data_IF_043082054171
#
_entry.id   IF_043082054171
#
_cell.length_a   1.000
_cell.length_b   1.000
_cell.length_c   1.000
_cell.angle_alpha   90.00
_cell.angle_beta   90.00
_cell.angle_gamma   90.00
#
_symmetry.space_group_name_H-M   'P 1'
#
loop_
_entity.id
_entity.type
_entity.pdbx_description
1 polymer ?
#
# COMPACT_ATOMS: atom_id res chain seq x y z
N UNK A 1 -7.32 14.49 11.00
CA UNK A 1 -6.77 13.23 12.31
C UNK A 1 -5.74 12.91 11.50
N UNK A 2 -3.58 13.07 11.91
CA UNK A 2 -2.65 12.98 12.34
C UNK A 2 -2.27 11.93 11.04
N UNK A 3 -1.13 12.40 10.54
CA UNK A 3 -0.06 10.92 10.13
C UNK A 3 -0.27 9.84 11.04
N UNK A 4 0.01 10.55 12.23
CA UNK A 4 0.48 9.91 13.91
C UNK A 4 -0.51 8.58 13.60
N UNK A 5 -1.86 8.45 13.72
CA UNK A 5 -2.64 7.49 13.79
C UNK A 5 -3.30 6.67 12.51
N UNK A 6 -2.56 6.98 11.45
CA UNK A 6 -2.75 6.49 10.18
C UNK A 6 -2.29 5.10 10.02
N UNK A 7 -2.96 3.95 9.98
CA UNK A 7 -2.63 2.71 9.95
C UNK A 7 -1.57 2.70 8.93
N UNK A 8 -0.57 1.51 9.22
CA UNK A 8 -0.08 1.11 7.58
C UNK A 8 -1.25 -0.04 6.76
N UNK A 9 -1.24 -0.15 5.90
CA UNK A 9 -1.71 -1.24 4.81
C UNK A 9 -0.71 -1.37 4.16
N UNK A 10 -0.92 -2.97 3.54
CA UNK A 10 -0.26 -3.30 2.53
C UNK A 10 -0.38 -2.73 0.83
N UNK A 11 -1.13 -1.33 1.21
CA UNK A 11 -1.64 -0.52 -0.02
C UNK A 11 -0.58 0.25 -0.08
N UNK A 12 -0.07 0.56 -1.37
CA UNK A 12 1.50 1.25 -1.68
C UNK A 12 1.34 2.62 -1.93
N UNK A 13 0.22 2.86 -2.12
CA UNK A 13 0.09 4.65 -2.90
C UNK A 13 -0.73 5.13 -1.49
N UNK A 14 -0.56 4.33 -0.50
CA UNK A 14 -1.15 4.97 0.53
C UNK A 14 0.00 5.62 1.57
N UNK A 15 1.25 5.08 1.28
CA UNK A 15 2.27 5.36 1.93
C UNK A 15 2.60 6.57 2.73
N UNK A 16 2.45 7.09 3.91
CA UNK A 16 2.85 8.35 4.04
C UNK A 16 4.02 8.35 5.24
N UNK A 17 4.89 9.51 4.84
CA UNK A 17 6.25 9.71 6.34
C UNK A 17 5.51 9.66 7.71
N UNK A 18 5.55 8.52 8.70
CA UNK A 18 4.63 7.97 9.82
C UNK A 18 6.09 9.10 10.73
N UNK A 19 5.47 9.50 11.76
CA UNK A 19 6.37 9.77 12.81
C UNK A 19 7.11 7.95 13.44
N UNK A 20 8.43 8.05 13.65
CA UNK A 20 8.82 6.50 14.34
C UNK A 20 7.79 6.54 15.44
N UNK A 21 8.14 5.66 16.49
CA UNK A 21 8.10 5.14 18.02
C UNK A 21 7.01 4.22 18.16
N UNK A 22 6.38 4.15 19.76
CA UNK A 22 5.42 3.55 20.08
C UNK A 22 4.37 3.53 19.30
N UNK A 23 3.82 2.26 18.86
CA UNK A 23 2.44 2.35 18.34
C UNK A 23 1.20 1.92 18.92
N UNK A 24 -0.30 2.55 19.16
CA UNK A 24 -0.79 2.19 20.51
C UNK A 24 -2.49 1.96 19.37
N UNK A 25 -2.34 0.92 19.46
CA UNK A 25 -4.18 0.07 19.02
C UNK A 25 -4.83 -0.41 20.13
N UNK A 26 -4.21 0.32 21.52
CA UNK A 26 -5.57 0.09 22.80
C UNK A 26 -7.09 0.88 22.48
N UNK A 27 -7.64 0.26 22.94
CA UNK A 27 -8.86 0.51 23.68
C UNK A 27 -9.14 1.54 23.75
N UNK A 28 -8.46 2.53 24.62
CA UNK A 28 -8.34 3.61 25.16
C UNK A 28 -7.30 4.57 24.05
N UNK A 29 -6.71 4.18 23.28
CA UNK A 29 -6.54 4.67 21.57
C UNK A 29 -7.82 5.00 20.83
N UNK A 30 -8.06 4.14 20.76
CA UNK A 30 -9.30 4.08 19.91
C UNK A 30 -10.45 4.86 20.13
N UNK A 31 -10.59 4.70 21.37
CA UNK A 31 -12.10 6.05 22.14
C UNK A 31 -11.28 7.09 21.97
N UNK A 32 -9.99 7.44 22.08
CA UNK A 32 -9.35 8.59 21.66
C UNK A 32 -9.77 9.61 20.48
N UNK A 33 -9.57 8.53 19.48
CA UNK A 33 -9.62 8.56 18.09
C UNK A 33 -11.10 9.54 17.63
N UNK A 34 -12.05 8.26 18.04
CA UNK A 34 -13.50 8.42 18.06
C UNK A 34 -13.82 9.54 18.56
N UNK A 35 -13.22 10.45 19.50
CA UNK A 35 -14.23 11.50 20.63
C UNK A 35 -13.04 12.43 19.81
N UNK A 36 -12.12 12.44 19.10
CA UNK A 36 -11.34 13.28 18.25
C UNK A 36 -11.52 13.30 16.65
N UNK A 37 -12.51 12.55 16.04
CA UNK A 37 -13.13 12.69 14.97
C UNK A 37 -14.74 13.61 15.40
N UNK A 38 -15.08 12.73 16.27
CA UNK A 38 -16.76 13.87 16.26
C UNK A 38 -16.40 15.45 16.72
N UNK A 39 -15.26 15.94 17.26
CA UNK A 39 -14.62 17.13 17.52
C UNK A 39 -14.49 17.76 15.97
N UNK A 40 -13.98 17.19 15.40
CA UNK A 40 -13.40 17.42 14.07
C UNK A 40 -14.72 17.67 13.22
N UNK A 41 -15.45 16.61 13.11
CA UNK A 41 -16.92 16.84 12.81
C UNK A 41 -17.85 17.78 12.64
N UNK A 42 -17.94 18.40 13.80
CA UNK A 42 -18.69 19.11 14.62
C UNK A 42 -18.18 20.99 14.32
N UNK A 43 -17.05 20.72 13.51
CA UNK A 43 -16.39 21.77 13.17
C UNK A 43 -16.49 22.28 12.14
N UNK A 44 -16.07 20.83 11.07
CA UNK A 44 -16.21 21.05 10.05
C UNK A 44 -17.86 20.91 9.18
N UNK A 45 -18.71 20.46 10.02
CA UNK A 45 -19.93 20.94 9.83
C UNK A 45 -20.38 22.10 10.37
N UNK A 46 -20.00 23.00 10.55
CA UNK A 46 -20.47 24.76 11.14
C UNK A 46 -19.84 25.57 10.55
N UNK A 47 -18.96 25.41 9.07
CA UNK A 47 -18.28 26.19 7.75
C UNK A 47 -19.49 25.89 7.08
N UNK A 48 -19.80 26.99 6.23
CA UNK A 48 -20.67 27.16 5.44
C UNK A 48 -19.93 27.35 4.18
N UNK A 49 -19.79 26.17 2.86
CA UNK A 49 -18.92 26.98 2.12
C UNK A 49 -19.69 27.42 0.90
N UNK A 50 -20.72 27.54 0.64
CA UNK A 50 -21.90 28.04 0.00
C UNK A 50 -21.42 29.38 -1.04
N UNK A 51 -20.99 30.22 -0.15
CA UNK A 51 -20.22 31.65 -1.19
C UNK A 51 -18.70 31.69 -1.34
N UNK A 52 -18.25 30.52 -1.24
CA UNK A 52 -16.97 30.17 -1.22
C UNK A 52 -16.32 30.00 -2.62
N UNK A 53 -15.24 30.33 -3.09
CA UNK A 53 -14.38 29.95 -4.04
C UNK A 53 -14.79 28.63 -4.73
N UNK A 54 -14.61 27.98 -5.68
CA UNK A 54 -15.06 26.64 -5.89
C UNK A 54 -13.58 25.70 -5.46
N UNK A 55 -12.55 26.11 -5.23
CA UNK A 55 -10.83 25.58 -4.52
C UNK A 55 -11.53 25.23 -3.09
N UNK A 56 -11.80 26.42 -2.82
CA UNK A 56 -12.08 26.47 -0.98
C UNK A 56 -13.45 25.06 -1.18
N UNK A 57 -14.56 25.25 -1.57
CA UNK A 57 -15.52 24.41 -1.93
C UNK A 57 -14.66 22.57 -2.09
N UNK A 58 -14.05 22.54 -2.67
CA UNK A 58 -13.52 21.23 -3.30
C UNK A 58 -12.50 20.97 -1.91
N UNK A 59 -11.70 21.98 -1.18
CA UNK A 59 -11.25 21.59 0.24
C UNK A 59 -11.89 21.30 1.35
N UNK A 60 -13.07 21.77 1.49
CA UNK A 60 -14.17 21.32 2.11
C UNK A 60 -15.17 20.08 1.78
N UNK A 61 -14.89 19.13 0.89
CA UNK A 61 -14.94 18.10 0.32
C UNK A 61 -14.61 17.18 0.52
N UNK A 62 -13.24 17.54 0.48
CA UNK A 62 -12.30 16.32 0.42
C UNK A 62 -11.64 16.30 2.09
N UNK A 63 -11.87 17.45 3.07
CA UNK A 63 -11.69 17.13 4.19
C UNK A 63 -13.28 16.52 4.75
N UNK A 64 -13.99 16.59 4.33
CA UNK A 64 -15.23 15.66 4.71
C UNK A 64 -15.33 14.36 4.40
N UNK A 65 -14.54 14.13 2.94
CA UNK A 65 -14.44 12.51 2.57
C UNK A 65 -13.22 12.30 3.79
N UNK A 66 -12.40 13.00 3.91
CA UNK A 66 -10.88 12.36 5.03
C UNK A 66 -11.36 12.29 6.04
N UNK A 67 -12.90 12.49 6.96
CA UNK A 67 -13.29 12.72 7.97
C UNK A 67 -14.05 11.03 8.22
N UNK A 68 -15.14 10.99 6.63
CA UNK A 68 -16.04 10.33 6.49
C UNK A 68 -14.88 8.83 6.64
N UNK A 69 -13.65 9.16 5.66
CA UNK A 69 -13.12 7.39 5.68
C UNK A 69 -11.88 7.04 7.24
N UNK A 70 -12.21 8.21 8.15
CA UNK A 70 -11.85 7.76 9.78
C UNK A 70 -13.03 6.82 10.15
N UNK A 71 -14.11 7.57 10.31
CA UNK A 71 -15.78 7.47 10.57
C UNK A 71 -16.05 5.93 10.00
N UNK A 72 -15.27 5.80 8.68
CA UNK A 72 -15.46 4.30 8.43
C UNK A 72 -14.22 3.08 8.50
N UNK A 73 -13.44 3.66 8.75
CA UNK A 73 -12.22 2.82 9.58
C UNK A 73 -12.44 2.60 10.86
N UNK A 74 -13.01 3.51 11.80
CA UNK A 74 -13.44 3.63 13.33
C UNK A 74 -14.79 2.61 13.73
N UNK A 75 -15.82 2.60 12.63
CA UNK A 75 -16.94 2.95 13.31
C UNK A 75 -17.56 1.76 12.18
N UNK A 76 -17.75 1.90 11.00
CA UNK A 76 -18.49 1.52 10.12
C UNK A 76 -17.63 -0.56 9.36
N UNK A 77 -16.74 -0.41 9.11
CA UNK A 77 -15.82 -1.23 8.69
C UNK A 77 -14.63 -1.22 9.85
N UNK A 78 -14.78 -1.16 11.21
CA UNK A 78 -13.93 -1.64 12.02
C UNK A 78 -12.80 -2.57 12.02
N UNK A 79 -11.39 -2.65 10.96
CA UNK A 79 -10.98 -3.51 10.85
C UNK A 79 -10.05 -3.88 12.02
N UNK A 80 -9.63 -2.78 12.92
CA UNK A 80 -9.17 -3.18 14.38
C UNK A 80 -9.67 -4.24 15.50
N UNK A 81 -11.24 -4.58 14.85
CA UNK A 81 -12.07 -5.22 15.68
C UNK A 81 -12.70 -6.31 14.73
N UNK A 82 -12.17 -6.58 13.77
CA UNK A 82 -12.77 -7.56 12.74
C UNK A 82 -11.69 -8.21 11.91
N UNK A 83 -10.93 -7.34 11.41
CA UNK A 83 -9.96 -8.25 10.76
C UNK A 83 -8.44 -8.01 11.07
N UNK A 84 -8.20 -9.71 11.17
CA UNK A 84 -6.80 -10.20 11.91
C UNK A 84 -5.32 -9.52 11.64
N UNK A 85 -5.65 -9.67 9.83
CA UNK A 85 -4.69 -8.80 8.95
C UNK A 85 -4.42 -7.69 8.93
N UNK A 86 -5.45 -6.89 9.80
CA UNK A 86 -4.68 -5.16 10.26
C UNK A 86 -3.63 -5.47 11.30
N UNK A 87 -3.41 -6.65 12.06
CA UNK A 87 -2.34 -6.48 12.68
C UNK A 87 -1.83 -6.72 12.18
N UNK A 88 -1.59 -7.70 11.40
CA UNK A 88 0.00 -8.44 10.52
C UNK A 88 0.37 -6.64 9.75
N UNK A 89 -1.06 -6.47 8.99
CA UNK A 89 0.11 -4.36 8.43
C UNK A 89 0.75 -3.64 9.97
N UNK A 90 0.19 -3.65 10.71
CA UNK A 90 0.15 -3.10 11.92
C UNK A 90 1.85 -3.24 12.31
N UNK A 91 2.11 -4.41 12.30
CA UNK A 91 3.72 -5.29 12.21
C UNK A 91 4.73 -5.09 11.46
N UNK A 92 4.23 -6.65 9.86
CA UNK A 92 5.47 -7.17 9.82
C UNK A 92 4.97 -6.09 8.34
N UNK A 93 4.01 -5.47 7.99
CA UNK A 93 3.79 -4.34 7.08
C UNK A 93 4.58 -3.17 7.35
N UNK A 94 4.61 -3.05 8.38
CA UNK A 94 5.45 -1.88 9.25
C UNK A 94 7.02 -1.72 8.90
N UNK A 95 7.30 -3.11 9.18
CA UNK A 95 8.74 -3.48 9.00
C UNK A 95 9.25 -3.61 7.53
N UNK A 96 8.09 -4.20 6.55
CA UNK A 96 8.72 -3.86 5.58
C UNK A 96 8.52 -2.81 4.90
N UNK A 97 7.74 -1.81 5.04
CA UNK A 97 7.65 -0.56 4.88
C UNK A 97 8.78 0.70 5.03
N UNK A 98 9.52 -0.07 6.51
CA UNK A 98 10.96 0.42 6.99
C UNK A 98 12.38 -0.10 5.79
N UNK A 99 12.04 -1.33 5.40
CA UNK A 99 13.00 -1.99 4.81
C UNK A 99 13.51 -1.93 3.22
N UNK A 100 12.03 -1.13 2.68
CA UNK A 100 12.08 -0.93 1.40
C UNK A 100 12.84 0.83 0.73
N UNK A 101 12.69 1.34 2.01
CA UNK A 101 13.89 2.29 1.55
C UNK A 101 15.38 1.89 1.66
N UNK A 102 16.05 2.29 0.89
CA UNK A 102 17.35 1.85 0.39
C UNK A 102 18.39 2.54 1.43
N UNK A 103 19.11 0.98 1.96
CA UNK A 103 20.75 1.30 2.67
C UNK A 103 22.09 0.90 1.63
N UNK A 104 22.97 1.33 2.42
CA UNK A 104 22.90 1.15 3.88
C UNK A 104 22.15 2.06 4.84
N UNK A 105 21.77 1.70 5.84
CA UNK A 105 21.17 2.40 7.14
C UNK A 105 21.88 3.05 8.16
N UNK A 106 21.74 4.39 8.24
CA UNK A 106 22.35 5.08 9.42
C UNK A 106 21.64 4.77 10.44
N UNK A 107 22.35 5.38 11.79
CA UNK A 107 21.69 4.89 12.88
C UNK A 107 20.31 5.44 13.21
N UNK A 108 20.06 6.27 13.02
CA UNK A 108 17.98 6.23 12.85
C UNK A 108 17.48 6.24 12.47
N UNK A 109 17.73 5.54 10.66
CA UNK A 109 16.96 4.29 10.25
C UNK A 109 17.06 2.89 10.68
N UNK A 110 18.10 2.72 11.35
CA UNK A 110 18.40 1.74 12.28
C UNK A 110 17.53 1.22 13.30
N UNK A 111 17.62 2.18 14.23
CA UNK A 111 16.75 2.32 15.36
C UNK A 111 15.67 2.54 14.78
N UNK A 112 14.98 3.24 13.84
CA UNK A 112 13.30 2.86 13.34
C UNK A 112 12.95 1.48 12.89
N UNK A 113 14.17 1.15 11.77
CA UNK A 113 13.26 -0.76 11.88
C UNK A 113 13.60 -1.39 13.07
N UNK A 114 14.55 -1.19 14.00
CA UNK A 114 14.34 -1.75 15.86
C UNK A 114 13.30 -1.36 16.02
N UNK A 115 12.75 -0.49 15.95
CA UNK A 115 11.66 0.13 17.21
C UNK A 115 9.90 -0.78 16.78
N UNK A 116 10.14 -0.85 15.15
CA UNK A 116 9.22 -1.60 14.63
C UNK A 116 8.99 -2.92 14.74
N UNK A 117 10.10 -3.73 15.13
CA UNK A 117 10.44 -4.96 15.32
C UNK A 117 10.31 -4.69 16.87
N UNK A 118 10.70 -4.25 17.94
CA UNK A 118 10.15 -4.65 18.89
C UNK A 118 8.90 -4.23 19.37
N UNK A 119 8.08 -3.24 18.62
CA UNK A 119 6.34 -2.90 18.49
C UNK A 119 5.57 -4.15 18.55
N UNK A 120 5.96 -5.45 17.27
CA UNK A 120 5.19 -6.40 17.19
C UNK A 120 4.44 -7.13 18.56
N UNK A 121 5.26 -7.02 19.85
CA UNK A 121 4.41 -8.06 20.68
C UNK A 121 3.21 -6.73 21.19
N UNK A 122 3.40 -5.96 21.49
CA UNK A 122 2.31 -5.05 22.15
C UNK A 122 1.49 -4.82 21.42
N UNK A 123 1.74 -4.53 19.88
CA UNK A 123 0.31 -4.39 18.72
C UNK A 123 -0.59 -5.55 19.07
N UNK A 124 0.34 -6.60 18.72
CA UNK A 124 -0.62 -8.45 18.63
C UNK A 124 -1.29 -8.59 19.81
N UNK A 125 -0.27 -7.99 20.63
CA UNK A 125 -1.17 -8.07 22.38
C UNK A 125 -2.81 -7.31 22.55
N UNK A 126 -2.43 -5.60 22.02
CA UNK A 126 -3.69 -5.73 21.53
C UNK A 126 -4.48 -5.98 21.02
N UNK A 127 -4.24 -6.45 19.83
CA UNK A 127 -5.12 -7.48 18.57
C UNK A 127 -6.24 -8.36 19.23
N UNK A 128 -4.97 -9.62 20.56
CA UNK A 128 -5.48 -10.74 21.19
C UNK A 128 -7.09 -9.67 21.65
N UNK A 129 -6.88 -8.83 22.28
CA UNK A 129 -7.67 -8.07 23.04
C UNK A 129 -8.47 -7.46 22.57
N UNK A 130 -8.37 -6.71 21.26
CA UNK A 130 -9.37 -6.08 20.26
C UNK A 130 -10.17 -6.91 19.28
N UNK A 131 -9.99 -8.24 18.51
CA UNK A 131 -10.96 -8.47 18.20
C UNK A 131 -11.58 -9.21 18.82
N UNK A 132 -13.05 -9.04 18.13
CA UNK A 132 -14.38 -9.80 18.12
C UNK A 132 -15.00 -10.20 17.13
N UNK A 133 -15.27 -11.75 17.29
CA UNK A 133 -15.74 -12.35 16.09
C UNK A 133 -15.21 -12.10 15.18
N UNK A 134 -13.70 -12.40 14.32
CA UNK A 134 -13.82 -11.70 13.35
C UNK A 134 -13.85 -12.82 12.61
N UNK A 135 -14.35 -12.76 11.01
CA UNK A 135 -14.56 -13.50 9.90
C UNK A 135 -13.99 -14.66 9.85
N UNK A 136 -14.17 -15.83 9.71
CA UNK A 136 -13.56 -17.37 9.69
C UNK A 136 -12.45 -17.05 8.40
N UNK A 137 -12.78 -16.43 7.83
CA UNK A 137 -11.89 -16.58 5.85
C UNK A 137 -10.72 -15.13 6.27
N UNK A 138 -10.96 -14.30 7.19
CA UNK A 138 -10.24 -13.12 7.47
C UNK A 138 -9.00 -13.57 8.09
N UNK A 139 -9.27 -15.12 9.37
CA UNK A 139 -8.32 -15.21 10.22
C UNK A 139 -7.71 -16.89 10.16
N UNK A 140 -7.95 -17.15 8.96
CA UNK A 140 -7.49 -17.97 8.15
C UNK A 140 -6.41 -17.90 7.21
N UNK A 141 -6.86 -16.72 6.69
CA UNK A 141 -5.85 -15.55 5.22
C UNK A 141 -4.47 -15.57 7.01
N UNK A 142 -4.94 -14.68 8.05
CA UNK A 142 -3.91 -14.10 8.74
C UNK A 142 -3.15 -15.59 9.40
N UNK A 143 -3.62 -16.49 9.37
CA UNK A 143 -3.10 -17.97 9.99
C UNK A 143 -2.09 -18.86 9.20
N UNK A 144 -2.46 -18.54 8.00
CA UNK A 144 -1.80 -19.08 6.54
C UNK A 144 -0.57 -17.98 6.11
N UNK A 145 -0.29 -17.08 6.28
CA UNK A 145 -0.01 -15.57 6.47
C UNK A 145 1.36 -15.83 7.33
N UNK A 146 0.96 -16.28 8.46
CA UNK A 146 2.17 -16.37 9.64
C UNK A 146 2.56 -17.79 9.65
N UNK A 147 2.55 -18.60 8.56
CA UNK A 147 3.62 -19.89 8.92
C UNK A 147 4.85 -19.85 8.60
N UNK A 148 5.68 -20.63 9.43
CA UNK A 148 7.14 -20.29 9.60
C UNK A 148 7.62 -18.94 9.62
N UNK A 149 6.59 -17.77 10.23
CA UNK A 149 7.19 -16.36 10.37
C UNK A 149 8.55 -16.85 10.70
N UNK A 150 9.07 -17.57 12.18
CA UNK A 150 9.98 -17.32 12.58
C UNK A 150 11.30 -17.60 12.07
N UNK A 151 11.69 -18.61 10.59
CA UNK A 151 12.86 -18.66 10.17
C UNK A 151 12.58 -17.30 9.36
N UNK A 152 11.90 -16.75 8.91
CA UNK A 152 11.68 -15.64 7.46
C UNK A 152 12.67 -14.13 8.56
N UNK A 153 11.88 -14.03 9.71
CA UNK A 153 12.17 -12.84 11.02
C UNK A 153 13.74 -13.11 11.16
N UNK A 154 14.49 -14.06 11.25
CA UNK A 154 15.98 -14.73 11.48
C UNK A 154 16.40 -14.57 10.57
N UNK A 155 16.04 -14.75 9.19
CA UNK A 155 16.81 -14.62 7.84
C UNK A 155 17.03 -13.42 7.75
N UNK A 156 15.51 -12.39 7.55
CA UNK A 156 15.75 -11.21 7.49
C UNK A 156 16.78 -10.39 8.58
N UNK A 157 17.03 -10.53 10.53
CA UNK A 157 17.86 -9.89 11.04
C UNK A 157 19.29 -10.24 10.56
N UNK A 158 19.62 -11.88 10.26
CA UNK A 158 21.31 -12.02 9.82
C UNK A 158 21.35 -11.59 8.31
N UNK A 159 20.49 -10.83 7.21
CA UNK A 159 20.80 -10.44 6.19
C UNK A 159 21.16 -8.72 6.64
N UNK A 160 20.28 -8.42 7.26
CA UNK A 160 20.56 -7.11 7.61
C UNK A 160 21.55 -6.79 8.44
N UNK A 161 22.33 -7.31 9.11
CA UNK A 161 23.46 -6.94 9.74
C UNK A 161 24.42 -6.20 8.86
N UNK A 162 24.68 -6.78 7.57
CA UNK A 162 25.32 -5.80 6.46
C UNK A 162 25.23 -4.30 6.10
N UNK A 163 23.96 -4.26 6.37
CA UNK A 163 23.37 -3.01 6.10
C UNK A 163 23.33 -2.09 7.11
N UNK A 164 23.05 -1.94 8.51
CA UNK A 164 22.26 -1.19 9.45
C UNK A 164 23.83 -1.45 10.43
N UNK A 165 23.49 -0.03 11.28
CA UNK A 165 24.61 0.25 12.84
C UNK A 165 23.96 -0.88 13.88
N UNK A 166 22.92 -1.45 14.00
CA UNK A 166 22.32 -2.60 15.02
C UNK A 166 23.28 -3.69 15.47
N UNK A 167 23.32 -3.95 16.53
CA UNK A 167 24.12 -5.35 17.33
C UNK A 167 23.52 -6.57 16.75
N UNK A 168 24.43 -7.39 16.57
CA UNK A 168 23.46 -8.57 16.21
C UNK A 168 22.51 -9.47 17.31
N UNK A 169 23.45 -9.44 18.43
CA UNK A 169 22.41 -9.49 19.85
C UNK A 169 21.18 -8.92 20.37
N UNK A 170 21.10 -7.40 19.74
CA UNK A 170 20.34 -6.70 19.62
C UNK A 170 18.92 -7.41 18.89
N UNK A 171 19.09 -7.19 17.43
CA UNK A 171 18.14 -7.71 16.26
C UNK A 171 18.02 -9.29 16.62
N UNK A 172 19.07 -9.69 17.11
CA UNK A 172 18.18 -11.67 17.39
C UNK A 172 17.19 -11.06 18.90
N UNK A 173 17.14 -10.74 19.48
CA UNK A 173 16.43 -10.58 21.32
C UNK A 173 15.18 -9.82 20.35
N UNK A 174 15.25 -8.91 19.65
CA UNK A 174 14.30 -8.08 19.56
C UNK A 174 12.91 -9.30 18.43
N UNK A 175 13.87 -9.80 17.21
CA UNK A 175 13.23 -10.72 16.47
C UNK A 175 12.82 -12.06 17.29
N UNK A 176 13.46 -12.35 18.22
CA UNK A 176 13.08 -13.72 18.82
C UNK A 176 11.67 -13.18 19.40
N UNK A 177 11.60 -12.10 19.87
CA UNK A 177 10.37 -11.75 21.03
C UNK A 177 9.75 -11.54 19.97
N UNK A 178 9.65 -11.01 18.87
CA UNK A 178 8.77 -10.92 17.59
C UNK A 178 7.80 -12.12 16.90
N UNK A 179 8.90 -12.71 16.61
CA UNK A 179 8.55 -14.04 16.24
C UNK A 179 7.15 -14.75 17.46
N UNK A 180 7.77 -14.99 18.89
CA UNK A 180 7.29 -15.80 19.90
C UNK A 180 5.32 -14.89 20.03
N UNK A 181 5.47 -13.79 19.69
CA UNK A 181 4.10 -13.01 19.64
C UNK A 181 3.22 -13.40 18.87
N UNK A 182 3.87 -13.38 16.91
CA UNK A 182 3.34 -14.00 16.21
C UNK A 182 3.17 -15.15 16.02
N UNK A 183 4.02 -16.34 16.65
CA UNK A 183 3.30 -17.63 16.49
C UNK A 183 2.39 -17.53 17.84
N UNK A 184 2.48 -17.27 18.48
CA UNK A 184 1.09 -16.79 19.72
C UNK A 184 -0.38 -16.19 19.18
N UNK A 185 -0.20 -15.38 18.43
CA UNK A 185 -1.16 -14.57 18.01
C UNK A 185 -1.51 -15.81 16.23
N UNK A 186 -1.05 -16.49 15.96
CA UNK A 186 -1.15 -17.59 14.74
C UNK A 186 -2.13 -18.72 15.48
N UNK A 187 -0.82 -18.83 17.23
CA UNK A 187 -2.34 -19.83 17.72
C UNK A 187 -3.54 -19.78 18.26
N UNK A 188 -3.92 -18.73 18.49
CA UNK A 188 -4.94 -17.30 18.94
C UNK A 188 -6.14 -17.68 17.98
N UNK A 189 -5.85 -16.77 17.18
CA UNK A 189 -6.76 -17.38 15.56
C UNK A 189 -7.43 -18.36 15.16
N UNK A 190 -5.97 -19.77 15.76
CA UNK A 190 -6.36 -21.03 15.31
C UNK A 190 -7.33 -21.74 16.45
N UNK A 191 -7.09 -21.39 17.59
CA UNK A 191 -8.19 -21.51 18.45
C UNK A 191 -9.51 -20.71 18.37
N UNK A 192 -9.66 -19.61 17.83
CA UNK A 192 -11.10 -19.21 18.05
C UNK A 192 -11.69 -19.63 16.68
N UNK A 193 -10.83 -20.27 15.36
CA UNK A 193 -11.12 -20.60 14.54
C UNK A 193 -12.61 -21.28 13.52
N UNK A 194 -12.53 -22.44 15.03
CA UNK A 194 -13.70 -23.63 14.88
C UNK A 194 -15.43 -22.46 14.83
N UNK A 195 -15.49 -21.16 15.86
CA UNK A 195 -16.12 -20.44 16.61
C UNK A 195 -16.71 -19.15 15.48
N UNK A 196 -15.92 -18.90 14.53
CA UNK A 196 -15.92 -18.10 13.99
C UNK A 196 -16.87 -18.09 12.69
N UNK A 197 -17.53 -16.90 12.51
CA UNK A 197 -18.78 -16.43 11.62
C UNK A 197 -17.63 -16.47 9.79
N UNK A 198 -18.65 -17.03 9.29
CA UNK A 198 -18.08 -16.49 7.75
C UNK A 198 -18.38 -15.39 7.11
N UNK A 199 -19.25 -14.62 7.72
CA UNK A 199 -19.90 -13.63 6.77
C UNK A 199 -18.91 -12.70 6.63
N UNK A 200 -18.32 -12.35 5.19
CA UNK A 200 -17.58 -10.80 5.42
C UNK A 200 -18.05 -10.06 4.42
N UNK A 201 -19.21 -9.77 4.31
CA UNK A 201 -20.33 -8.46 3.82
C UNK A 201 -20.45 -7.46 5.05
N UNK A 202 -20.18 -6.46 4.25
CA UNK A 202 -20.55 -5.07 5.26
C UNK A 202 -22.53 -4.80 4.97
N UNK A 203 -22.70 -5.44 3.90
CA UNK A 203 -24.13 -5.27 3.43
C UNK A 203 -24.05 -3.82 2.49
N UNK A 204 -24.58 -3.80 2.07
CA UNK A 204 -25.39 -2.29 1.01
C UNK A 204 -25.27 -0.98 1.67
N UNK A 205 -25.73 -0.71 2.59
CA UNK A 205 -25.66 0.33 2.93
C UNK A 205 -24.36 1.09 3.63
N UNK A 206 -23.49 0.55 3.99
CA UNK A 206 -22.17 0.48 4.56
C UNK A 206 -21.21 0.93 2.94
N UNK A 207 -21.79 0.07 1.97
CA UNK A 207 -20.79 0.09 0.45
C UNK A 207 -21.67 1.85 -0.07
N UNK A 208 -22.55 2.07 0.11
CA UNK A 208 -23.23 2.85 -0.60
C UNK A 208 -22.53 4.43 0.59
N UNK A 209 -22.50 4.05 1.73
CA UNK A 209 -21.68 5.04 2.62
C UNK A 209 -20.46 5.15 2.18
N UNK A 210 -19.62 4.19 1.43
CA UNK A 210 -18.43 4.24 1.17
C UNK A 210 -18.31 5.10 -0.08
N UNK A 211 -19.04 4.53 -1.15
CA UNK A 211 -19.10 5.20 -2.30
C UNK A 211 -19.55 6.48 -1.99
N UNK A 212 -20.29 7.57 -1.21
CA UNK A 212 -20.61 8.35 -1.36
C UNK A 212 -20.35 9.66 -0.84
N UNK A 213 -19.44 9.08 0.19
CA UNK A 213 -19.03 9.83 1.19
C UNK A 213 -17.17 9.81 1.84
N UNK A 214 -16.68 8.53 1.19
CA UNK A 214 -15.18 8.03 1.02
C UNK A 214 -14.96 8.24 -0.05
N UNK A 215 -15.53 7.55 -1.38
CA UNK A 215 -14.53 7.86 -3.08
C UNK A 215 -15.20 8.54 -2.84
N UNK A 216 -16.41 9.55 -2.76
CA UNK A 216 -16.81 10.35 -3.64
C UNK A 216 -17.76 9.88 -4.71
N UNK A 217 -18.01 8.81 -5.15
CA UNK A 217 -18.47 8.45 -6.22
C UNK A 217 -20.08 8.26 -6.14
N UNK A 218 -20.97 9.08 -7.12
CA UNK A 218 -22.38 9.69 -7.58
C UNK A 218 -23.22 8.40 -7.77
N UNK A 219 -22.19 7.10 -7.65
CA UNK A 219 -22.99 5.93 -8.55
C UNK A 219 -23.16 4.71 -7.34
N UNK A 220 -24.37 4.03 -7.88
CA UNK A 220 -24.96 2.76 -7.14
C UNK A 220 -23.94 1.58 -6.93
N UNK A 221 -24.39 1.26 -6.15
CA UNK A 221 -23.60 -0.74 -6.58
C UNK A 221 -23.95 -1.24 -7.69
N UNK A 222 -25.29 -1.25 -8.02
CA UNK A 222 -25.95 -1.46 -9.73
C UNK A 222 -25.39 -0.86 -10.37
N UNK A 223 -24.99 0.33 -10.55
CA UNK A 223 -24.30 1.01 -11.52
C UNK A 223 -22.98 0.90 -12.07
N UNK A 224 -22.21 0.42 -10.82
CA UNK A 224 -20.69 0.27 -10.84
C UNK A 224 -20.43 -1.77 -11.38
N UNK A 225 -21.83 -2.40 -11.07
CA UNK A 225 -22.07 -3.52 -11.32
C UNK A 225 -22.00 -3.90 -12.92
N UNK A 226 -23.23 -3.11 -13.75
CA UNK A 226 -23.65 -3.00 -14.91
C UNK A 226 -22.16 -2.26 -15.65
N UNK A 227 -21.56 -1.46 -15.29
CA UNK A 227 -20.59 -0.67 -15.92
C UNK A 227 -19.16 -1.62 -16.22
N UNK A 228 -19.04 -2.40 -14.92
CA UNK A 228 -17.81 -3.22 -14.69
C UNK A 228 -18.30 -4.63 -15.87
N UNK A 229 -19.48 -5.27 -16.03
CA UNK A 229 -19.90 -6.01 -16.62
C UNK A 229 -19.61 -5.82 -18.21
N UNK A 230 -20.17 -4.27 -18.21
CA UNK A 230 -19.72 -3.76 -19.70
C UNK A 230 -18.34 -4.15 -20.40
N UNK A 231 -17.39 -3.83 -19.16
CA UNK A 231 -15.89 -3.22 -19.35
C UNK A 231 -15.36 -4.71 -19.59
N UNK A 232 -15.81 -5.69 -19.07
CA UNK A 232 -15.66 -6.63 -19.07
C UNK A 232 -15.64 -7.78 -20.27
N UNK A 233 -16.51 -7.52 -20.42
CA UNK A 233 -17.31 -7.76 -21.79
C UNK A 233 -16.04 -6.93 -23.56
N UNK A 234 -16.25 -5.75 -23.23
CA UNK A 234 -15.34 -5.18 -24.27
C UNK A 234 -13.50 -5.48 -23.80
N UNK A 235 -13.48 -5.89 -22.75
CA UNK A 235 -11.91 -6.25 -22.46
C UNK A 235 -11.66 -7.68 -23.20
N UNK A 236 -12.72 -8.82 -22.95
CA UNK A 236 -12.75 -10.05 -23.44
C UNK A 236 -12.04 -10.34 -24.85
N UNK A 237 -13.45 -9.06 -25.61
CA UNK A 237 -13.30 -9.10 -27.12
C UNK A 237 -12.12 -8.08 -27.36
N UNK A 238 -11.80 -7.28 -26.98
CA UNK A 238 -10.29 -6.59 -27.42
C UNK A 238 -8.92 -7.42 -27.63
N UNK A 239 -9.47 -8.32 -26.21
CA UNK A 239 -7.98 -9.29 -26.30
C UNK A 239 -8.20 -10.44 -27.33
N UNK A 240 -9.59 -11.18 -27.83
CA UNK A 240 -9.68 -11.85 -28.47
C UNK A 240 -9.03 -11.57 -30.12
N UNK A 241 -9.64 -10.22 -30.20
CA UNK A 241 -9.11 -9.22 -31.50
C UNK A 241 -7.60 -9.32 -31.91
N UNK A 242 -7.14 -8.72 -30.53
CA UNK A 242 -5.62 -8.13 -30.40
C UNK A 242 -5.02 -10.30 -30.51
N UNK A 243 -5.20 -11.03 -30.04
CA UNK A 243 -4.63 -12.38 -30.45
C UNK A 243 -4.74 -12.45 -31.37
N UNK A 244 -6.03 -12.98 -32.45
CA UNK A 244 -6.26 -12.98 -33.86
C UNK A 244 -5.57 -12.63 -34.68
N UNK A 245 -5.15 -11.21 -34.46
CA UNK A 245 -4.89 -9.93 -35.07
C UNK A 245 -3.14 -10.61 -34.95
N UNK A 246 -2.18 -10.67 -34.31
CA UNK A 246 -1.41 -11.04 -33.63
C UNK A 246 -1.01 -12.70 -33.88
N UNK A 247 -1.76 -13.09 -34.37
CA UNK A 247 -1.28 -14.72 -34.33
C UNK A 247 0.19 -15.31 -34.89
N UNK A 248 0.44 -14.35 -35.63
CA UNK A 248 1.27 -14.59 -36.45
C UNK A 248 2.83 -13.70 -35.71
N UNK A 249 2.67 -13.06 -34.91
CA UNK A 249 3.77 -12.08 -34.37
C UNK A 249 4.33 -13.29 -33.01
N UNK A 250 5.79 -13.41 -32.91
CA UNK A 250 6.40 -13.90 -32.44
C UNK A 250 6.27 -13.86 -30.74
N UNK A 251 6.05 -14.37 -30.01
CA UNK A 251 6.01 -13.86 -28.24
C UNK A 251 7.04 -13.46 -28.22
N UNK A 252 6.75 -12.41 -27.16
CA UNK A 252 7.63 -11.73 -26.11
C UNK A 252 8.60 -12.59 -25.66
N UNK A 253 10.06 -11.81 -25.56
CA UNK A 253 10.83 -13.32 -24.41
C UNK A 253 11.23 -12.23 -23.19
N UNK A 254 11.12 -13.34 -21.97
CA UNK A 254 11.67 -12.60 -20.83
C UNK A 254 12.89 -12.14 -21.03
N UNK A 255 13.46 -11.16 -20.31
CA UNK A 255 14.76 -11.10 -20.18
C UNK A 255 15.87 -12.26 -19.59
N UNK A 256 16.79 -12.16 -19.83
CA UNK A 256 17.23 -13.27 -19.71
C UNK A 256 17.99 -13.25 -18.33
N UNK A 257 18.57 -11.75 -17.53
CA UNK A 257 18.84 -11.64 -15.97
C UNK A 257 18.30 -10.75 -15.44
N UNK A 258 18.72 -10.41 -14.17
CA UNK A 258 17.77 -8.91 -13.43
C UNK A 258 18.89 -7.71 -14.17
N UNK A 259 20.41 -8.03 -14.44
CA UNK A 259 20.57 -7.10 -14.91
C UNK A 259 20.67 -6.55 -16.14
N UNK A 260 20.66 -7.23 -16.65
CA UNK A 260 19.59 -6.91 -18.87
C UNK A 260 18.15 -6.16 -18.02
N UNK A 261 17.69 -6.91 -17.01
CA UNK A 261 15.96 -6.33 -16.94
C UNK A 261 16.16 -4.69 -16.00
N UNK A 262 17.19 -4.21 -15.09
CA UNK A 262 17.19 -3.59 -14.30
C UNK A 262 17.53 -2.15 -15.88
N UNK A 263 18.48 -2.70 -16.60
CA UNK A 263 19.01 -1.66 -17.77
C UNK A 263 18.05 -1.59 -18.59
N UNK A 264 17.51 -2.61 -18.84
CA UNK A 264 16.05 -2.26 -19.82
C UNK A 264 15.12 -1.43 -19.23
N UNK A 265 14.77 -1.65 -18.43
CA UNK A 265 12.89 -0.98 -17.48
C UNK A 265 13.47 0.28 -17.55
N UNK A 266 15.15 1.00 -17.25
CA UNK A 266 15.42 2.19 -16.96
C UNK A 266 15.39 2.45 -18.80
N UNK A 267 15.79 2.28 -19.56
CA UNK A 267 16.02 2.47 -20.76
C UNK A 267 14.33 2.65 -21.75
N UNK A 268 13.33 1.77 -21.21
CA UNK A 268 11.86 1.58 -21.49
C UNK A 268 11.67 3.28 -20.72
N UNK A 269 11.61 3.43 -19.34
CA UNK A 269 11.25 4.51 -18.62
C UNK A 269 11.81 5.55 -19.63
N UNK A 270 13.13 5.55 -20.00
CA UNK A 270 13.08 7.16 -20.35
C UNK A 270 12.12 7.19 -22.27
N UNK A 271 12.17 6.24 -22.55
CA UNK A 271 11.72 6.39 -24.09
C UNK A 271 9.95 7.03 -23.90
N UNK A 272 9.54 6.39 -22.42
CA UNK A 272 7.73 6.62 -22.17
C UNK A 272 7.60 8.16 -21.61
N UNK A 273 8.95 8.45 -21.66
CA UNK A 273 8.79 10.26 -21.26
C UNK A 273 8.96 10.94 -22.37
N UNK A 274 10.21 10.38 -23.15
CA UNK A 274 10.26 11.54 -24.45
C UNK A 274 8.65 10.97 -25.52
N UNK A 275 8.36 9.93 -25.29
CA UNK A 275 6.86 9.33 -26.17
C UNK A 275 5.38 10.57 -25.62
N UNK A 276 5.54 10.83 -24.12
CA UNK A 276 4.98 11.84 -23.64
C UNK A 276 4.90 12.75 -24.26
N UNK A 277 6.47 13.43 -24.00
CA UNK A 277 6.53 14.85 -24.66
C UNK A 277 6.34 15.43 -25.80
N UNK A 278 7.62 13.94 -26.75
CA UNK A 278 7.33 14.13 -28.68
C UNK A 278 5.28 14.46 -29.08
N UNK A 279 4.59 13.48 -28.05
CA UNK A 279 3.54 13.34 -28.94
C UNK A 279 2.22 14.44 -27.79
N UNK A 280 3.31 15.50 -27.42
CA UNK A 280 2.37 16.54 -26.80
C UNK A 280 1.24 15.81 -25.51
N UNK A 281 1.34 14.66 -24.89
CA UNK A 281 0.12 14.23 -24.41
C UNK A 281 0.63 14.55 -22.97
N UNK A 282 1.45 14.73 -22.42
CA UNK A 282 1.94 15.11 -20.96
C UNK A 282 3.45 15.70 -20.74
N UNK A 283 3.77 16.77 -20.23
CA UNK A 283 5.06 17.37 -19.52
C UNK A 283 5.13 16.83 -18.23
N UNK A 284 6.44 16.17 -18.85
CA UNK A 284 7.01 15.49 -17.12
C UNK A 284 8.16 16.32 -16.21
N UNK A 285 7.76 17.16 -15.13
CA UNK A 285 8.45 17.86 -14.78
C UNK A 285 10.02 17.75 -14.63
N UNK A 286 10.81 18.17 -15.54
CA UNK A 286 12.53 17.99 -14.73
C UNK A 286 13.23 17.56 -13.68
N UNK A 287 12.36 18.15 -12.40
CA UNK A 287 12.75 17.85 -10.86
C UNK A 287 11.93 16.40 -10.60
N UNK A 288 10.84 15.58 -11.24
CA UNK A 288 10.58 14.61 -10.72
C UNK A 288 11.67 13.76 -11.26
N UNK A 289 12.13 12.77 -10.50
CA UNK A 289 13.39 11.80 -11.06
C UNK A 289 12.50 10.66 -11.58
N UNK A 290 13.45 9.40 -11.41
CA UNK A 290 13.27 8.50 -12.38
C UNK A 290 12.73 7.12 -11.51
N UNK A 291 11.71 6.34 -12.21
CA UNK A 291 11.44 5.54 -11.69
C UNK A 291 12.01 4.39 -12.31
N UNK A 292 12.73 3.68 -11.52
CA UNK A 292 13.53 2.42 -11.70
C UNK A 292 13.61 0.92 -10.97
N UNK A 293 13.95 0.12 -11.50
CA UNK A 293 14.50 -1.26 -11.10
C UNK A 293 15.33 -1.45 -9.77
N UNK A 294 15.77 -2.24 -8.81
CA UNK A 294 17.09 -2.79 -8.13
C UNK A 294 16.31 -4.41 -7.74
N UNK A 295 17.49 -4.60 -8.02
CA UNK A 295 17.51 -6.01 -7.14
C UNK A 295 17.20 -6.06 -5.46
N UNK A 296 16.15 -7.10 -5.51
CA UNK A 296 15.87 -7.25 -3.99
C UNK A 296 16.71 -7.68 -2.83
N UNK A 297 16.96 -6.39 -1.96
CA UNK A 297 18.23 -7.12 -0.68
C UNK A 297 17.38 -8.70 0.21
N UNK A 298 18.11 -9.28 0.41
CA UNK A 298 18.07 -10.77 1.02
C UNK A 298 17.03 -10.35 2.47
N UNK A 299 17.30 -9.15 2.83
CA UNK A 299 16.87 -8.54 4.21
C UNK A 299 15.24 -8.21 4.03
N UNK A 300 15.31 -8.34 2.71
CA UNK A 300 13.67 -7.54 1.96
C UNK A 300 13.08 -8.84 1.59
N UNK A 301 14.00 -9.55 0.64
CA UNK A 301 13.08 -10.69 0.40
C UNK A 301 12.83 -11.56 1.29
N UNK A 302 13.31 -12.00 2.53
CA UNK A 302 12.70 -12.59 3.79
C UNK A 302 11.28 -12.71 3.79
N UNK A 303 10.64 -11.26 4.00
CA UNK A 303 9.54 -10.57 4.03
C UNK A 303 8.84 -9.95 3.21
N UNK A 304 9.18 -10.95 1.64
CA UNK A 304 8.67 -10.17 1.10
C UNK A 304 7.07 -10.23 0.57
N UNK A 305 6.02 -11.54 0.96
CA UNK A 305 5.33 -11.32 1.35
C UNK A 305 4.00 -10.46 2.27
N UNK A 306 4.66 -9.53 2.81
CA UNK A 306 4.09 -8.51 4.19
C UNK A 306 3.82 -7.51 3.58
N UNK A 307 4.08 -6.66 2.37
CA UNK A 307 4.13 -5.69 1.85
C UNK A 307 4.53 -5.29 0.40
N UNK A 308 4.13 -4.09 -0.21
CA UNK A 308 4.66 -3.86 -1.91
C UNK A 308 5.80 -3.37 -1.68
N UNK A 309 6.70 -4.04 -2.65
CA UNK A 309 8.26 -3.98 -3.41
C UNK A 309 8.41 -2.50 -4.01
N UNK A 310 7.98 -1.69 -3.88
CA UNK A 310 8.07 -0.71 -4.35
C UNK A 310 8.48 0.93 -3.12
N UNK A 311 9.49 0.77 -3.38
CA UNK A 311 10.26 2.55 -2.73
C UNK A 311 9.19 3.55 -3.40
N UNK A 312 8.13 3.95 -3.03
CA UNK A 312 7.54 5.51 -3.59
C UNK A 312 8.32 6.55 -2.66
N UNK A 313 8.62 7.45 -3.29
CA UNK A 313 9.10 8.87 -3.26
C UNK A 313 8.05 9.23 -1.77
N UNK A 314 8.51 10.19 -0.62
CA UNK A 314 7.96 10.90 -0.04
C UNK A 314 8.04 12.26 0.25
N UNK A 315 7.57 13.34 1.16
CA UNK A 315 7.58 14.71 0.77
C UNK A 315 9.32 15.17 1.58
N UNK A 316 10.05 14.20 1.75
CA UNK A 316 11.29 14.81 2.33
C UNK A 316 12.43 13.82 0.74
N UNK A 317 12.21 13.50 -0.21
CA UNK A 317 12.56 12.87 -0.87
C UNK A 317 12.36 12.56 -2.69
N UNK A 318 11.77 13.71 -2.62
CA UNK A 318 11.53 14.22 -3.86
C UNK A 318 12.23 14.20 -4.87
N UNK A 319 13.53 14.30 -4.40
CA UNK A 319 14.65 14.57 -5.25
C UNK A 319 15.56 12.99 -5.65
N UNK A 320 14.86 11.94 -4.47
CA UNK A 320 15.38 10.38 -5.13
C UNK A 320 14.58 9.49 -5.83
N UNK A 321 14.70 8.83 -6.76
CA UNK A 321 14.40 7.92 -7.25
C UNK A 321 13.08 6.62 -6.79
N UNK A 322 12.15 6.64 -7.32
CA UNK A 322 11.27 5.74 -7.13
C UNK A 322 12.02 4.26 -7.37
N UNK A 323 11.90 3.46 -6.69
CA UNK A 323 12.37 2.05 -6.59
C UNK A 323 11.66 0.85 -6.64
N UNK A 324 11.52 -0.14 -8.06
CA UNK A 324 10.58 -1.11 -7.29
C UNK A 324 11.60 -2.24 -7.45
N UNK A 325 11.21 -3.08 -5.88
CA UNK A 325 12.30 -4.18 -5.99
C UNK A 325 12.15 -5.40 -6.85
N UNK A 326 12.60 -6.17 -7.55
CA UNK A 326 12.77 -7.39 -8.27
C UNK A 326 13.72 -8.53 -8.27
N UNK A 327 12.80 -9.58 -7.86
CA UNK A 327 13.69 -11.38 -7.96
C UNK A 327 14.77 -11.35 -9.35
N UNK A 328 15.21 -12.41 -9.47
CA UNK A 328 15.60 -12.84 -10.87
C UNK A 328 14.20 -13.51 -11.54
N UNK A 329 14.55 -13.25 -12.59
CA UNK A 329 13.45 -13.06 -13.97
C UNK A 329 13.04 -14.90 -14.19
N UNK A 330 11.53 -15.43 -13.97
CA UNK A 330 11.69 -17.10 -13.94
C UNK A 330 10.04 -17.16 -14.33
N UNK A 331 10.62 -18.32 -15.24
CA UNK A 331 9.27 -19.22 -15.26
C UNK A 331 8.08 -19.28 -14.25
N UNK A 332 8.35 -19.09 -13.27
CA UNK A 332 7.37 -19.27 -12.00
C UNK A 332 6.88 -17.99 -11.58
N UNK A 333 7.46 -16.85 -12.36
CA UNK A 333 6.62 -15.61 -11.81
C UNK A 333 5.10 -15.88 -11.94
N UNK A 334 4.85 -14.67 -10.81
CA UNK A 334 3.35 -14.36 -11.09
C UNK A 334 3.12 -13.77 -12.80
N UNK A 335 1.79 -13.75 -12.61
CA UNK A 335 1.45 -12.93 -14.11
C UNK A 335 2.56 -11.46 -14.01
N UNK A 336 1.99 -10.83 -13.14
CA UNK A 336 2.60 -9.22 -13.62
C UNK A 336 3.58 -9.32 -13.44
N UNK A 337 4.47 -10.52 -12.87
CA UNK A 337 6.00 -9.93 -12.43
C UNK A 337 6.52 -10.65 -13.94
N UNK A 338 5.73 -11.32 -14.65
CA UNK A 338 6.09 -12.32 -16.25
C UNK A 338 5.90 -11.22 -16.79
N UNK A 339 5.05 -10.72 -16.98
CA UNK A 339 4.42 -9.49 -18.11
C UNK A 339 5.48 -8.95 -18.01
N UNK A 340 6.24 -8.13 -16.64
CA UNK A 340 6.75 -7.26 -16.70
C UNK A 340 8.41 -6.86 -17.24
N UNK A 341 8.99 -8.89 -17.36
CA UNK A 341 10.07 -9.24 -17.18
C UNK A 341 9.96 -9.40 -19.20
N UNK A 342 8.39 -9.69 -19.51
CA UNK A 342 8.78 -9.60 -21.16
C UNK A 342 8.93 -8.17 -21.89
N UNK A 343 8.06 -7.20 -20.87
CA UNK A 343 8.12 -5.97 -21.54
C UNK A 343 7.45 -5.00 -20.40
N UNK A 344 8.20 -4.38 -19.58
CA UNK A 344 8.59 -3.34 -18.31
C UNK A 344 7.69 -2.02 -18.76
N UNK A 345 7.27 -2.23 -20.11
CA UNK A 345 6.44 -0.48 -20.40
C UNK A 345 5.09 -0.14 -19.46
N UNK A 346 4.24 -1.55 -19.58
CA UNK A 346 3.19 -1.63 -18.80
C UNK A 346 2.89 -1.14 -16.91
N UNK A 347 3.94 -1.84 -16.31
CA UNK A 347 4.24 -1.49 -15.40
C UNK A 347 5.01 -0.10 -14.94
N UNK A 348 5.63 0.21 -16.19
CA UNK A 348 6.62 1.52 -15.91
C UNK A 348 5.64 2.52 -15.98
N UNK A 349 4.61 2.31 -16.68
CA UNK A 349 3.34 3.19 -17.06
C UNK A 349 2.32 3.29 -15.57
N UNK A 350 2.11 2.54 -15.07
CA UNK A 350 1.35 1.98 -13.99
C UNK A 350 1.75 2.62 -12.72
N UNK A 351 3.03 2.32 -12.37
CA UNK A 351 3.76 2.49 -10.72
C UNK A 351 4.51 3.58 -11.28
N UNK A 352 5.42 3.69 -12.26
CA UNK A 352 6.03 5.16 -12.54
C UNK A 352 5.47 6.08 -12.92
N UNK A 353 5.99 6.27 -14.53
CA UNK A 353 5.29 7.71 -15.42
C UNK A 353 4.35 7.08 -16.40
N UNK A 354 3.22 8.04 -16.70
CA UNK A 354 2.70 9.24 -15.69
C UNK A 354 1.73 8.32 -14.68
N UNK A 355 1.94 7.38 -14.11
CA UNK A 355 1.13 6.33 -13.03
C UNK A 355 1.56 6.79 -11.51
N UNK A 356 1.34 5.84 -10.71
CA UNK A 356 1.62 6.33 -9.16
C UNK A 356 2.66 7.01 -8.57
N UNK A 357 3.56 7.04 -8.91
CA UNK A 357 4.40 7.80 -9.08
C UNK A 357 5.00 9.04 -9.09
N UNK A 358 4.42 9.36 -10.23
CA UNK A 358 4.13 10.44 -10.99
C UNK A 358 3.03 11.19 -10.31
N UNK A 359 1.78 10.75 -9.98
CA UNK A 359 0.57 11.23 -9.44
C UNK A 359 1.40 11.70 -7.37
N UNK A 360 1.96 10.77 -6.83
CA UNK A 360 2.07 11.21 -5.75
C UNK A 360 3.55 12.03 -5.58
N UNK A 361 4.58 12.51 -6.55
CA UNK A 361 5.45 13.72 -6.85
C UNK A 361 4.89 14.91 -6.81
N UNK A 362 3.43 14.87 -7.72
CA UNK A 362 2.92 16.00 -7.94
C UNK A 362 1.89 16.26 -6.58
N UNK A 363 1.43 15.70 -5.64
CA UNK A 363 0.62 15.87 -4.63
C UNK A 363 1.60 16.27 -3.47
N UNK A 364 2.83 15.91 -3.21
CA UNK A 364 3.51 15.97 -2.53
C UNK A 364 4.05 17.59 -2.40
N UNK A 365 4.45 18.06 -3.94
CA UNK A 365 4.38 19.19 -4.56
C UNK A 365 3.58 20.14 -4.27
N UNK A 366 2.35 19.68 -4.24
CA UNK A 366 0.79 20.81 -4.29
C UNK A 366 0.92 21.85 -2.72
N UNK A 367 1.48 23.16 -3.16
CA UNK A 367 1.08 23.94 -2.18
C UNK A 367 0.16 23.85 -0.68
N UNK A 368 -1.10 23.56 -1.11
CA UNK A 368 -2.21 23.29 -0.01
C UNK A 368 -1.64 21.70 0.82
N UNK A 369 -1.83 21.94 1.64
CA UNK A 369 -1.69 20.98 3.01
C UNK A 369 -2.91 20.40 3.01
N UNK A 370 -3.91 20.57 2.86
CA UNK A 370 -5.06 19.60 2.23
C UNK A 370 -5.11 18.82 1.28
N UNK A 371 -4.94 19.70 0.24
CA UNK A 371 -4.19 18.32 -1.38
C UNK A 371 -3.38 17.50 -1.14
N UNK A 372 -2.08 18.06 -0.56
CA UNK A 372 -1.21 17.18 -0.33
C UNK A 372 -1.13 16.36 0.12
N UNK A 373 -1.83 16.02 1.14
CA UNK A 373 -2.26 14.67 2.21
C UNK A 373 -3.81 14.36 2.00
N UNK A 374 -4.46 14.66 1.03
CA UNK A 374 -5.48 13.73 0.87
C UNK A 374 -5.06 12.46 -0.20
N UNK A 375 -6.00 11.01 0.02
CA UNK A 375 -5.99 10.15 -0.56
C UNK A 375 -6.93 9.63 -0.93
N UNK A 376 -7.19 9.27 -2.02
CA UNK A 376 -8.48 8.65 -2.57
C UNK A 376 -7.84 7.84 -3.36
N UNK A 377 -8.18 6.27 -2.82
CA UNK A 377 -7.44 4.84 -3.75
C UNK A 377 -8.50 5.61 -5.19
N UNK A 378 -9.73 5.73 -5.10
CA UNK A 378 -10.54 5.69 -6.45
C UNK A 378 -9.66 6.53 -7.74
N UNK A 379 -9.14 7.28 -7.22
CA UNK A 379 -8.57 8.71 -8.17
C UNK A 379 -7.16 8.17 -8.60
N UNK A 380 -6.21 7.75 -7.35
CA UNK A 380 -4.93 7.32 -7.56
C UNK A 380 -5.07 6.06 -8.50
N UNK A 381 -5.68 4.73 -8.22
CA UNK A 381 -5.49 4.09 -9.08
C UNK A 381 -6.30 3.94 -10.76
N UNK A 382 -7.40 4.93 -10.23
CA UNK A 382 -7.81 5.32 -11.67
C UNK A 382 -6.94 6.55 -12.51
N UNK A 383 -6.10 6.96 -11.95
CA UNK A 383 -4.89 8.06 -13.05
C UNK A 383 -3.87 6.93 -13.72
N UNK A 384 -3.30 5.93 -12.77
CA UNK A 384 -2.77 5.06 -13.10
C UNK A 384 -3.05 3.65 -14.47
N UNK A 385 -4.29 3.52 -14.57
CA UNK A 385 -5.59 2.90 -15.32
C UNK A 385 -5.35 3.48 -16.72
N UNK A 386 -6.09 4.67 -16.40
CA UNK A 386 -6.54 5.56 -17.77
C UNK A 386 -5.36 5.96 -18.55
N UNK A 387 -3.45 5.76 -18.29
CA UNK A 387 -2.89 5.98 -19.54
C UNK A 387 -1.85 4.65 -19.67
N UNK A 388 -3.01 3.92 -19.58
CA UNK A 388 -2.48 2.41 -19.98
C UNK A 388 -3.57 2.12 -21.61
N UNK A 389 -4.27 3.39 -21.96
CA UNK A 389 -5.85 3.04 -22.98
C UNK A 389 -5.12 3.59 -23.92
#
# INVERSE_FOLDING_TARGET
MAREDAPFTGDDVNRIERPGGTRDWSRASIDKQQKDLAEFDARWKKLDPTQWAVPQQVDYRLTGSALARVGWELDINPRWKRDPNFYIAQTLTAVVEALTVPGPYDAARSREILTRIENIPSILQQGVENLDKPPAPFASVAIQALENIRPHLHQMAAALLKSTTLKEEELKSATDRAADALERFREKLREMLPSLPNETALGRDAYVFFLNNVALMPYSPEDLLAMGRQEWNRAVAFEAFEKNRNKDVPPLKTVDNIVSWIKEAAEKESQIRKFLEDRGILTVPDWVQHYTLRAMPEYLRALQGFGEMDDFTSPSRLNENCIRYVTEPSGKLGYFWHATAEDPRPITVHEGIPGHYFQLCLSWKHEDPIRRHYDDSGQTKESAFMQKR
#
